data_IF_146279892490
#
_entry.id   IF_146279892490
#
_cell.length_a   1.000
_cell.length_b   1.000
_cell.length_c   1.000
_cell.angle_alpha   90.00
_cell.angle_beta   90.00
_cell.angle_gamma   90.00
#
_symmetry.space_group_name_H-M   'P 1'
#
loop_
_entity.id
_entity.type
_entity.pdbx_description
1 polymer ?
#
# COMPACT_ATOMS: atom_id res chain seq x y z
N UNK A 1 -9.92 3.63 5.39
CA UNK A 1 -8.58 4.48 5.15
C UNK A 1 -7.67 3.96 5.79
N UNK A 2 -6.20 3.87 5.01
CA UNK A 2 -4.96 3.43 5.97
C UNK A 2 -4.13 4.85 6.36
N UNK A 3 -3.44 4.98 7.25
CA UNK A 3 -2.05 5.77 7.55
C UNK A 3 -1.09 4.77 7.87
N UNK A 4 -0.12 4.73 7.10
CA UNK A 4 1.47 4.18 7.27
C UNK A 4 1.94 5.27 7.36
N UNK A 5 2.90 4.79 8.73
CA UNK A 5 4.32 5.42 9.32
C UNK A 5 5.23 4.71 9.42
N UNK A 6 6.22 5.10 9.05
CA UNK A 6 7.62 4.65 8.95
C UNK A 6 7.79 4.23 10.80
N UNK A 7 8.60 3.22 11.25
CA UNK A 7 8.81 2.69 12.16
C UNK A 7 10.70 2.89 12.29
N UNK A 8 10.92 2.75 14.03
CA UNK A 8 12.40 3.15 13.63
C UNK A 8 13.69 2.62 13.15
N UNK A 9 13.28 0.83 12.32
CA UNK A 9 13.82 0.12 11.25
C UNK A 9 13.75 -0.14 10.33
N UNK A 10 14.05 -0.51 9.34
CA UNK A 10 13.78 -0.63 7.93
C UNK A 10 13.44 -1.88 7.74
N UNK A 11 11.59 -1.97 7.47
CA UNK A 11 11.18 -3.16 7.38
C UNK A 11 10.11 -2.94 8.72
N UNK A 12 10.15 -2.04 9.50
CA UNK A 12 9.19 -1.67 10.61
C UNK A 12 8.27 -0.49 10.04
N UNK A 13 6.86 -0.70 10.59
CA UNK A 13 5.96 0.67 10.39
C UNK A 13 4.81 0.18 11.53
N UNK A 14 4.37 1.46 11.87
CA UNK A 14 2.84 1.97 12.43
C UNK A 14 1.76 2.03 11.61
N UNK A 15 0.64 1.15 11.41
CA UNK A 15 -0.53 1.59 10.71
C UNK A 15 -1.91 1.59 12.04
N UNK A 16 -2.45 3.17 10.87
CA UNK A 16 -3.42 3.40 11.70
C UNK A 16 -4.66 3.05 10.91
N UNK A 17 -5.43 2.05 11.10
CA UNK A 17 -6.57 1.22 10.07
C UNK A 17 -7.79 1.61 10.86
N UNK A 18 -8.78 3.19 9.77
CA UNK A 18 -9.81 3.45 9.75
C UNK A 18 -10.99 2.96 9.26
N UNK A 19 -11.79 2.00 9.83
CA UNK A 19 -13.07 1.83 9.12
C UNK A 19 -14.29 2.87 9.57
N UNK A 20 -14.97 2.88 8.36
CA UNK A 20 -15.61 4.17 8.80
C UNK A 20 -17.12 3.41 7.37
N UNK A 21 -17.66 3.97 7.98
CA UNK A 21 -19.32 3.78 7.18
C UNK A 21 -20.16 5.21 6.72
N UNK A 22 -20.61 5.05 5.54
CA UNK A 22 -21.48 6.21 4.93
C UNK A 22 -22.27 6.82 5.71
N UNK A 23 -23.05 6.11 6.37
CA UNK A 23 -24.24 6.44 7.26
C UNK A 23 -24.39 6.09 8.76
N UNK A 24 -24.53 6.86 9.67
CA UNK A 24 -24.44 6.06 10.96
C UNK A 24 -25.23 5.13 11.27
N UNK A 25 -24.99 3.99 11.71
CA UNK A 25 -25.96 2.95 12.29
C UNK A 25 -26.96 3.02 13.12
N UNK A 26 -28.68 3.05 13.00
CA UNK A 26 -29.24 3.58 14.06
C UNK A 26 -30.11 2.25 15.14
N UNK A 27 -30.12 1.08 14.44
CA UNK A 27 -30.45 0.10 15.41
C UNK A 27 -28.93 -0.41 16.34
N UNK A 28 -29.15 -1.16 17.44
CA UNK A 28 -28.55 -2.01 18.32
C UNK A 28 -27.88 -3.42 17.08
N UNK A 29 -28.79 -4.21 16.35
CA UNK A 29 -28.83 -4.97 15.29
C UNK A 29 -27.37 -4.65 14.20
N UNK A 30 -27.67 -2.89 14.00
CA UNK A 30 -27.01 -2.51 12.77
C UNK A 30 -25.70 -2.04 13.04
N UNK A 31 -25.78 -1.74 14.65
CA UNK A 31 -24.46 -1.20 15.43
C UNK A 31 -23.39 -2.87 15.69
N UNK A 32 -24.45 -3.74 15.96
CA UNK A 32 -24.05 -5.19 16.08
C UNK A 32 -22.86 -5.20 14.98
N UNK A 33 -23.79 -5.65 14.09
CA UNK A 33 -23.05 -5.91 12.64
C UNK A 33 -21.88 -4.75 12.11
N UNK A 34 -22.02 -3.81 12.28
CA UNK A 34 -20.85 -2.99 11.97
C UNK A 34 -19.39 -3.64 12.93
N UNK A 35 -19.78 -3.48 13.70
CA UNK A 35 -18.47 -4.31 14.79
C UNK A 35 -17.91 -5.63 14.51
N UNK A 36 -18.57 -6.42 14.09
CA UNK A 36 -18.69 -8.05 13.41
C UNK A 36 -17.98 -7.46 12.38
N UNK A 37 -18.27 -6.83 11.34
CA UNK A 37 -17.51 -6.59 10.01
C UNK A 37 -16.29 -5.44 10.30
N UNK A 38 -16.17 -4.63 11.19
CA UNK A 38 -14.63 -4.26 11.30
C UNK A 38 -13.70 -5.07 11.95
N UNK A 39 -14.35 -6.28 12.99
CA UNK A 39 -13.20 -6.98 13.46
C UNK A 39 -12.80 -7.80 12.56
N UNK A 40 -13.59 -8.02 11.76
CA UNK A 40 -13.85 -8.99 10.77
C UNK A 40 -12.05 -8.54 9.87
N UNK A 41 -12.64 -7.39 9.15
CA UNK A 41 -12.03 -6.54 7.69
C UNK A 41 -10.45 -6.17 9.03
N UNK A 42 -10.30 -6.11 9.93
CA UNK A 42 -9.20 -6.11 11.27
C UNK A 42 -7.87 -7.56 11.58
N UNK A 43 -8.82 -8.56 10.84
CA UNK A 43 -8.29 -9.27 11.24
C UNK A 43 -7.82 -9.78 9.79
N UNK A 44 -8.60 -10.08 8.49
CA UNK A 44 -7.74 -9.82 7.16
C UNK A 44 -6.93 -8.83 6.76
N UNK A 45 -6.95 -7.81 7.27
CA UNK A 45 -5.89 -6.68 6.88
C UNK A 45 -4.50 -7.42 7.62
N UNK A 46 -4.64 -7.46 9.26
CA UNK A 46 -3.55 -7.33 10.12
C UNK A 46 -2.64 -8.67 9.77
N UNK A 47 -3.70 -9.91 9.95
CA UNK A 47 -3.34 -11.27 9.82
C UNK A 47 -3.28 -11.79 8.49
N UNK A 48 -3.47 -11.27 7.42
CA UNK A 48 -3.74 -11.82 5.92
C UNK A 48 -2.65 -11.13 5.17
N UNK A 49 -3.10 -9.66 5.06
CA UNK A 49 -2.21 -8.40 4.00
C UNK A 49 -1.15 -8.50 4.74
N UNK A 50 -0.84 -7.84 6.12
CA UNK A 50 0.48 -7.44 6.19
C UNK A 50 1.29 -8.60 6.45
N UNK A 51 0.71 -9.82 6.79
CA UNK A 51 1.40 -10.99 7.08
C UNK A 51 1.85 -11.50 5.60
N UNK A 52 1.31 -11.33 4.93
CA UNK A 52 1.88 -11.53 3.42
C UNK A 52 2.73 -10.78 2.64
N UNK A 53 2.90 -9.82 2.75
CA UNK A 53 3.56 -8.26 2.55
C UNK A 53 4.56 -8.56 3.26
N UNK A 54 4.74 -8.49 4.66
CA UNK A 54 6.05 -9.12 5.18
C UNK A 54 6.54 -10.19 5.25
N UNK A 55 6.07 -11.33 5.32
CA UNK A 55 6.44 -11.89 4.11
C UNK A 55 7.69 -12.39 2.74
N UNK A 56 6.50 -11.53 2.35
CA UNK A 56 8.04 -11.19 0.81
C UNK A 56 8.39 -10.16 0.83
N UNK A 57 8.65 -9.57 1.63
CA UNK A 57 9.49 -8.41 1.61
C UNK A 57 10.90 -9.31 2.23
N UNK A 58 10.61 -10.34 3.78
CA UNK A 58 11.76 -11.25 3.96
C UNK A 58 12.54 -12.22 2.96
N UNK A 59 11.38 -12.48 2.04
CA UNK A 59 11.58 -13.61 0.86
C UNK A 59 12.67 -12.86 0.22
N UNK A 60 12.22 -11.16 -0.33
CA UNK A 60 13.45 -10.32 -1.38
C UNK A 60 14.50 -10.27 -0.82
N UNK A 61 14.24 -9.35 0.85
CA UNK A 61 15.91 -9.34 1.20
C UNK A 61 16.39 -10.64 1.77
N UNK A 62 16.06 -11.52 1.39
CA UNK A 62 17.22 -12.72 1.25
C UNK A 62 18.45 -12.65 0.22
N UNK A 63 18.54 -12.22 -0.86
CA UNK A 63 19.00 -12.02 -2.01
C UNK A 63 19.12 -13.36 -2.71
N UNK A 64 17.94 -14.41 -2.63
CA UNK A 64 17.88 -15.93 -3.45
C UNK A 64 17.37 -15.56 -4.07
N UNK A 65 16.08 -14.85 -4.22
CA UNK A 65 15.58 -14.45 -5.56
C UNK A 65 16.01 -13.61 -6.85
N UNK A 66 16.34 -13.90 -7.61
CA UNK A 66 17.33 -12.63 -8.93
C UNK A 66 16.34 -12.09 -9.78
N UNK A 67 15.23 -12.65 -10.04
CA UNK A 67 14.43 -12.25 -10.13
C UNK A 67 12.42 -12.21 -9.82
N UNK A 68 11.78 -11.13 -10.26
CA UNK A 68 10.12 -11.34 -9.81
C UNK A 68 9.26 -11.18 -11.20
N UNK A 69 8.69 -11.60 -11.46
CA UNK A 69 7.38 -11.69 -12.71
C UNK A 69 6.27 -11.56 -12.34
N UNK A 70 6.01 -10.28 -12.78
CA UNK A 70 4.46 -9.77 -12.41
C UNK A 70 3.68 -10.74 -13.46
N UNK A 71 2.17 -11.18 -12.99
CA UNK A 71 1.60 -11.72 -14.05
C UNK A 71 0.79 -10.65 -14.80
N UNK A 72 -0.37 -11.21 -15.68
CA UNK A 72 -0.89 -9.96 -16.76
C UNK A 72 -1.88 -9.15 -16.14
N UNK A 73 -2.67 -10.13 -14.94
CA UNK A 73 -3.19 -9.28 -13.83
C UNK A 73 -2.65 -7.97 -12.91
N UNK A 74 -1.16 -7.52 -13.12
CA UNK A 74 -0.90 -7.03 -12.00
C UNK A 74 -0.18 -5.79 -12.89
N UNK A 75 -0.86 -4.90 -13.32
CA UNK A 75 -0.78 -4.04 -13.95
C UNK A 75 -0.22 -2.47 -13.50
N UNK A 76 -1.06 -2.83 -12.04
CA UNK A 76 -0.43 -1.65 -11.45
C UNK A 76 0.77 -1.59 -10.92
N UNK A 77 1.39 -3.10 -10.55
CA UNK A 77 2.72 -3.40 -10.44
C UNK A 77 3.84 -3.14 -11.63
N UNK A 78 3.48 -3.27 -12.42
CA UNK A 78 4.24 -3.31 -14.06
C UNK A 78 4.18 -1.90 -14.04
N UNK A 79 3.62 -0.97 -13.69
CA UNK A 79 3.40 0.59 -13.75
C UNK A 79 4.22 1.38 -13.13
N UNK A 80 4.14 0.72 -11.71
CA UNK A 80 5.02 1.31 -10.55
C UNK A 80 6.24 1.26 -11.01
N UNK A 81 6.58 -0.22 -11.01
CA UNK A 81 8.17 -0.18 -11.40
C UNK A 81 8.68 -0.10 -12.44
N UNK A 82 8.03 0.27 -13.50
CA UNK A 82 8.55 1.19 -14.90
C UNK A 82 8.62 2.70 -14.29
N UNK A 83 7.92 3.42 -13.45
CA UNK A 83 7.84 4.76 -12.75
C UNK A 83 9.07 4.44 -11.75
N UNK A 84 9.13 3.31 -10.46
CA UNK A 84 10.49 3.46 -10.20
C UNK A 84 11.70 3.47 -10.63
N UNK A 85 11.98 2.43 -11.43
CA UNK A 85 12.91 2.46 -12.73
C UNK A 85 13.32 3.86 -13.06
N UNK A 86 12.31 4.39 -13.81
CA UNK A 86 12.80 5.97 -13.90
C UNK A 86 13.22 6.85 -13.16
N UNK A 87 12.61 6.60 -12.05
CA UNK A 87 12.55 7.84 -11.04
C UNK A 87 14.43 7.37 -10.68
N UNK A 88 14.68 6.52 -10.09
CA UNK A 88 16.42 5.56 -9.47
C UNK A 88 17.44 5.75 -10.50
N UNK A 89 16.42 5.91 -12.40
CA UNK A 89 17.75 5.96 -13.29
C UNK A 89 18.27 7.44 -13.26
N UNK A 90 17.40 8.08 -13.13
CA UNK A 90 17.61 10.05 -13.21
C UNK A 90 18.52 11.02 -12.68
N UNK A 91 19.11 11.88 -13.45
CA UNK A 91 19.61 12.75 -12.51
C UNK A 91 18.90 13.29 -11.69
N UNK A 92 19.29 14.51 -10.95
CA UNK A 92 18.70 15.46 -10.09
C UNK A 92 17.45 16.60 -10.80
N UNK A 93 18.37 17.11 -11.62
CA UNK A 93 17.46 17.88 -12.89
C UNK A 93 16.54 17.24 -13.55
N UNK A 94 16.91 16.04 -13.69
CA UNK A 94 16.03 15.01 -14.52
C UNK A 94 14.77 15.08 -13.78
N UNK A 95 14.50 14.63 -12.66
CA UNK A 95 13.85 14.13 -11.13
C UNK A 95 12.83 15.39 -10.87
N UNK A 96 13.65 16.56 -11.10
CA UNK A 96 12.71 18.10 -10.85
C UNK A 96 12.13 18.20 -11.70
N UNK A 97 12.29 17.92 -13.55
CA UNK A 97 11.14 17.64 -14.51
C UNK A 97 10.46 16.89 -14.66
N UNK A 98 10.43 15.78 -14.38
CA UNK A 98 9.60 14.50 -14.03
C UNK A 98 8.51 14.65 -13.25
N UNK A 99 8.79 15.57 -11.87
CA UNK A 99 8.14 15.76 -10.81
C UNK A 99 6.84 17.34 -11.26
N UNK A 100 7.92 17.83 -12.15
CA UNK A 100 7.09 19.13 -13.02
C UNK A 100 5.81 18.95 -13.80
N UNK A 101 6.71 17.60 -14.92
CA UNK A 101 5.46 17.49 -15.65
C UNK A 101 4.19 16.60 -14.97
N UNK A 102 3.93 15.49 -13.78
CA UNK A 102 3.00 14.94 -13.24
C UNK A 102 2.09 16.51 -12.10
N UNK A 103 2.79 17.31 -11.60
CA UNK A 103 1.73 18.24 -11.02
C UNK A 103 1.37 19.20 -12.03
N UNK A 104 1.41 19.24 -13.28
CA UNK A 104 0.85 19.80 -14.63
C UNK A 104 -0.44 18.98 -14.86
N UNK A 105 -0.34 17.89 -14.87
CA UNK A 105 -1.06 16.37 -15.77
C UNK A 105 -2.62 16.22 -14.06
N UNK A 106 -2.00 16.69 -12.82
CA UNK A 106 -2.70 16.65 -11.88
C UNK A 106 -3.67 17.85 -11.78
N UNK A 107 -3.54 19.02 -12.04
CA UNK A 107 -4.21 20.39 -12.65
C UNK A 107 -4.87 20.67 -13.48
N UNK A 108 -5.11 19.82 -14.69
CA UNK A 108 -5.92 19.34 -15.76
C UNK A 108 -7.07 18.86 -15.37
#
# INVERSE_FOLDING_TARGET
MSQLFPGDTVGESTTTQFYVMENQPETPEQVQAAHDQFNFLEVVVRDEDYATGKRQQQALASGLMKEVLFGRNEKGGQVFHEWVKRLVAASDEELVAIFAGEQRQAAE
#
